data_IF_920245798792
#
_entry.id   IF_920245798792
#
_cell.length_a   1.000
_cell.length_b   1.000
_cell.length_c   1.000
_cell.angle_alpha   90.00
_cell.angle_beta   90.00
_cell.angle_gamma   90.00
#
_symmetry.space_group_name_H-M   'P 1'
#
loop_
_entity.id
_entity.type
_entity.pdbx_description
1 polymer ?
#
# COMPACT_ATOMS: atom_id res chain seq x y z
N UNK A 1 -43.17 37.46 -15.78
CA UNK A 1 -42.31 38.71 -17.03
C UNK A 1 -41.96 37.18 -17.48
N UNK A 2 -41.94 37.00 -19.16
CA UNK A 2 -42.12 36.47 -19.90
C UNK A 2 -40.37 35.70 -20.11
N UNK A 3 -40.01 34.46 -20.43
CA UNK A 3 -38.93 34.06 -20.87
C UNK A 3 -38.80 34.01 -22.59
N UNK A 4 -37.52 34.88 -22.81
CA UNK A 4 -37.02 35.03 -24.51
C UNK A 4 -36.10 33.38 -24.43
N UNK A 5 -36.94 33.37 -25.55
CA UNK A 5 -36.10 31.67 -26.04
C UNK A 5 -35.21 32.43 -27.33
N UNK A 6 -33.57 32.23 -26.89
CA UNK A 6 -32.90 32.34 -28.30
C UNK A 6 -32.14 31.61 -28.48
N UNK A 7 -32.42 30.74 -29.99
CA UNK A 7 -31.74 30.03 -30.42
C UNK A 7 -31.30 30.83 -32.03
N UNK A 8 -29.57 30.44 -31.62
CA UNK A 8 -28.60 30.49 -32.47
C UNK A 8 -27.32 29.43 -32.63
N UNK A 9 -27.43 28.31 -32.06
CA UNK A 9 -26.35 27.77 -32.37
C UNK A 9 -25.55 27.53 -34.10
N UNK A 10 -24.13 27.54 -33.90
CA UNK A 10 -24.26 27.94 -35.45
C UNK A 10 -22.71 26.20 -35.70
N UNK A 11 -23.68 25.31 -34.80
CA UNK A 11 -22.54 23.71 -35.15
C UNK A 11 -23.68 23.13 -35.96
N UNK A 12 -24.11 23.21 -37.39
CA UNK A 12 -24.91 22.20 -38.32
C UNK A 12 -23.61 21.77 -39.11
N UNK A 13 -22.69 20.55 -39.02
CA UNK A 13 -22.16 19.71 -39.10
C UNK A 13 -22.67 18.66 -40.16
N UNK A 14 -22.98 19.09 -41.40
CA UNK A 14 -23.31 17.74 -42.16
C UNK A 14 -22.51 16.18 -42.13
N UNK A 15 -23.00 15.55 -41.21
CA UNK A 15 -22.65 13.85 -41.45
C UNK A 15 -23.71 13.40 -42.31
N UNK A 16 -23.19 12.76 -43.82
CA UNK A 16 -24.18 12.22 -44.44
C UNK A 16 -23.86 10.76 -43.99
N UNK A 17 -24.64 10.23 -44.39
CA UNK A 17 -25.64 8.66 -43.07
C UNK A 17 -24.30 7.81 -43.89
N UNK A 18 -23.35 7.35 -42.99
CA UNK A 18 -22.60 5.87 -43.53
C UNK A 18 -23.55 4.97 -43.77
N UNK A 19 -24.52 4.42 -45.03
CA UNK A 19 -25.14 3.43 -44.92
C UNK A 19 -24.32 2.10 -45.24
N UNK A 20 -23.99 1.77 -43.71
CA UNK A 20 -23.55 0.26 -43.20
C UNK A 20 -24.48 -0.59 -43.80
N UNK A 21 -23.47 -1.32 -44.80
CA UNK A 21 -24.25 -2.43 -45.18
C UNK A 21 -23.85 -4.09 -44.96
N UNK A 22 -24.86 -4.43 -43.77
CA UNK A 22 -24.92 -5.61 -43.18
C UNK A 22 -24.25 -7.11 -43.42
N UNK A 23 -23.72 -7.06 -44.92
CA UNK A 23 -23.89 -7.99 -45.52
C UNK A 23 -22.30 -8.23 -45.79
N UNK A 24 -21.46 -7.46 -45.11
CA UNK A 24 -19.47 -7.06 -45.32
C UNK A 24 -18.57 -7.32 -44.13
N UNK A 25 -19.58 -7.96 -43.17
CA UNK A 25 -18.63 -8.58 -42.36
C UNK A 25 -17.66 -9.68 -42.54
N UNK A 26 -16.76 -9.38 -43.06
CA UNK A 26 -15.76 -10.54 -43.55
C UNK A 26 -14.78 -10.41 -42.20
N UNK A 27 -15.13 -11.97 -41.65
CA UNK A 27 -14.34 -12.16 -40.25
C UNK A 27 -13.04 -12.93 -40.99
N UNK A 28 -11.90 -11.43 -40.69
CA UNK A 28 -10.89 -12.09 -40.97
C UNK A 28 -9.98 -12.96 -39.60
N UNK A 29 -9.56 -13.62 -40.80
CA UNK A 29 -8.80 -15.21 -39.45
C UNK A 29 -7.74 -13.89 -39.28
N UNK A 30 -6.92 -14.54 -38.09
CA UNK A 30 -4.97 -13.76 -38.61
C UNK A 30 -4.45 -14.93 -39.33
N UNK A 31 -5.05 -16.30 -39.64
CA UNK A 31 -4.88 -16.86 -41.27
C UNK A 31 -4.81 -15.97 -42.01
N UNK A 32 -5.79 -15.69 -42.72
CA UNK A 32 -6.02 -14.48 -43.33
C UNK A 32 -4.83 -13.29 -43.84
N UNK A 33 -4.47 -12.70 -42.46
CA UNK A 33 -3.11 -11.41 -42.43
C UNK A 33 -2.13 -12.29 -42.92
N UNK A 34 -1.81 -13.76 -42.29
CA UNK A 34 -0.71 -14.14 -42.70
C UNK A 34 -0.26 -14.34 -44.31
N UNK A 35 -1.53 -14.69 -44.63
CA UNK A 35 -1.10 -15.55 -46.23
C UNK A 35 -1.21 -14.02 -46.75
N UNK A 36 -1.46 -12.83 -46.05
CA UNK A 36 -1.72 -11.39 -47.01
C UNK A 36 0.32 -10.87 -47.41
N UNK A 37 0.55 -11.48 -45.95
CA UNK A 37 1.66 -10.83 -46.02
C UNK A 37 2.85 -11.68 -46.90
N UNK A 38 2.59 -13.28 -46.90
CA UNK A 38 3.51 -13.69 -48.02
C UNK A 38 3.59 -13.78 -49.34
N UNK A 39 2.08 -12.92 -49.87
CA UNK A 39 1.88 -12.64 -51.18
C UNK A 39 2.46 -11.04 -51.61
N UNK A 40 2.30 -10.48 -50.10
CA UNK A 40 2.77 -8.80 -50.83
C UNK A 40 4.78 -8.41 -50.50
N UNK A 41 4.96 -9.91 -50.73
CA UNK A 41 6.68 -9.69 -51.45
C UNK A 41 7.26 -8.70 -50.24
N UNK A 42 8.12 -9.32 -49.36
CA UNK A 42 8.96 -8.35 -48.33
C UNK A 42 9.83 -7.31 -49.08
N UNK A 43 9.63 -5.68 -48.90
CA UNK A 43 10.87 -5.11 -49.30
C UNK A 43 12.23 -5.46 -49.05
N UNK A 44 13.36 -6.24 -49.97
CA UNK A 44 14.40 -6.44 -49.99
C UNK A 44 15.45 -5.04 -49.31
N UNK A 45 15.77 -5.45 -47.91
CA UNK A 45 16.00 -4.38 -47.12
C UNK A 45 17.58 -4.45 -46.94
N UNK A 46 18.30 -5.13 -48.14
CA UNK A 46 19.39 -5.53 -48.23
C UNK A 46 20.32 -4.86 -49.43
N UNK A 47 20.78 -3.61 -49.20
CA UNK A 47 21.81 -2.72 -49.55
C UNK A 47 21.53 -1.67 -49.68
N UNK A 48 22.26 -0.95 -48.82
CA UNK A 48 23.14 0.48 -49.04
C UNK A 48 23.47 0.82 -47.43
N UNK A 49 24.32 0.35 -46.87
CA UNK A 49 25.18 0.54 -45.52
C UNK A 49 26.64 1.21 -46.11
N UNK A 50 26.59 2.42 -46.58
CA UNK A 50 27.73 3.00 -46.77
C UNK A 50 28.55 3.02 -45.61
N UNK A 51 30.23 3.49 -45.98
CA UNK A 51 31.24 3.34 -45.22
C UNK A 51 31.01 4.99 -44.30
N UNK A 52 30.91 4.74 -42.78
CA UNK A 52 30.77 5.81 -42.06
C UNK A 52 32.64 6.30 -41.57
N UNK A 53 32.72 7.43 -42.36
CA UNK A 53 34.14 7.86 -42.29
C UNK A 53 34.43 8.43 -41.00
N UNK A 54 35.82 7.98 -39.65
CA UNK A 54 35.62 8.49 -38.85
C UNK A 54 36.39 10.06 -38.98
N UNK A 55 35.44 10.77 -38.85
CA UNK A 55 35.55 12.50 -38.69
C UNK A 55 36.10 12.57 -37.21
N UNK A 56 37.72 12.73 -36.92
CA UNK A 56 38.37 12.93 -35.93
C UNK A 56 38.04 14.38 -35.71
N UNK A 57 37.73 15.62 -34.74
CA UNK A 57 37.57 16.06 -34.68
C UNK A 57 39.13 17.19 -34.00
N UNK A 58 39.82 17.41 -34.43
CA UNK A 58 40.76 18.48 -34.21
C UNK A 58 40.62 19.76 -34.50
N UNK A 59 40.64 20.61 -33.52
CA UNK A 59 40.94 22.09 -34.29
C UNK A 59 40.90 23.21 -32.69
N UNK A 60 41.08 24.06 -32.60
CA UNK A 60 42.56 24.10 -31.45
C UNK A 60 42.16 25.66 -30.46
N UNK A 61 43.01 25.52 -29.45
CA UNK A 61 42.71 26.85 -28.51
C UNK A 61 43.17 28.16 -28.91
N UNK A 62 42.22 28.63 -28.51
CA UNK A 62 43.07 30.76 -28.93
C UNK A 62 41.71 31.22 -28.11
N UNK A 63 42.21 32.46 -26.93
CA UNK A 63 40.96 33.00 -26.41
C UNK A 63 41.43 34.45 -27.22
N UNK A 64 40.41 35.62 -26.50
CA UNK A 64 40.66 36.35 -25.30
C UNK A 64 39.45 36.76 -25.03
N UNK A 65 39.24 36.80 -23.95
CA UNK A 65 38.54 38.23 -22.62
C UNK A 65 37.29 39.12 -23.59
N UNK A 66 36.06 38.81 -22.85
CA UNK A 66 35.61 40.35 -22.68
C UNK A 66 34.43 40.02 -21.19
N UNK A 67 34.84 40.77 -20.59
CA UNK A 67 34.30 41.05 -19.38
C UNK A 67 32.96 41.03 -18.94
N UNK A 68 32.40 39.91 -18.17
CA UNK A 68 31.00 40.47 -17.25
C UNK A 68 31.04 40.12 -16.05
N UNK A 69 30.34 41.42 -15.34
CA UNK A 69 30.33 41.47 -14.13
C UNK A 69 30.38 40.37 -12.91
N UNK A 70 31.27 40.47 -12.18
CA UNK A 70 31.57 39.81 -10.58
C UNK A 70 29.91 40.91 -9.93
N UNK A 71 28.74 39.47 -9.37
CA UNK A 71 27.81 40.46 -8.54
C UNK A 71 28.54 40.03 -7.15
N UNK A 72 28.85 41.02 -6.23
CA UNK A 72 29.27 40.93 -4.90
C UNK A 72 28.21 41.18 -4.14
N UNK A 73 27.97 40.40 -3.35
CA UNK A 73 26.57 40.35 -2.10
C UNK A 73 27.44 41.59 -1.11
N UNK A 74 26.35 42.36 -1.60
CA UNK A 74 26.29 43.99 -0.18
C UNK A 74 25.30 44.36 -0.20
N UNK A 75 24.22 44.95 0.21
CA UNK A 75 24.57 45.81 2.04
C UNK A 75 22.76 45.68 2.51
N UNK A 76 22.44 45.76 3.26
CA UNK A 76 21.45 46.47 4.80
C UNK A 76 20.14 46.80 3.72
N UNK A 77 19.38 46.39 4.50
CA UNK A 77 18.18 46.94 5.32
C UNK A 77 17.84 46.29 7.14
N UNK A 78 18.59 47.31 7.66
CA UNK A 78 18.12 47.42 9.18
C UNK A 78 16.73 47.75 9.20
N UNK A 79 16.45 46.50 10.01
CA UNK A 79 15.42 47.56 11.03
C UNK A 79 15.95 47.33 12.71
N UNK A 80 15.69 48.52 13.71
CA UNK A 80 15.96 48.12 14.74
C UNK A 80 14.90 47.74 15.79
N UNK A 81 15.13 46.88 17.01
CA UNK A 81 14.88 47.16 18.32
C UNK A 81 15.40 46.15 19.20
N UNK A 82 16.52 46.75 20.22
CA UNK A 82 16.39 45.78 21.44
C UNK A 82 17.41 45.02 21.36
N UNK A 83 18.64 45.65 21.69
CA UNK A 83 19.93 45.20 22.51
C UNK A 83 19.44 44.57 23.71
N UNK A 84 19.65 43.82 24.32
CA UNK A 84 19.48 43.74 25.94
C UNK A 84 21.27 42.94 26.18
N UNK A 85 22.27 43.70 26.12
CA UNK A 85 23.74 43.03 26.90
C UNK A 85 23.51 44.18 28.01
N UNK A 86 24.66 42.78 29.17
CA UNK A 86 25.01 43.02 30.25
C UNK A 86 24.79 41.27 31.19
N UNK A 87 25.91 40.81 31.20
CA UNK A 87 27.39 41.37 31.55
C UNK A 87 28.43 39.58 31.73
N UNK A 88 29.69 40.19 31.12
CA UNK A 88 30.39 38.72 31.36
C UNK A 88 30.95 39.21 32.34
N UNK A 89 31.67 38.58 32.65
CA UNK A 89 33.20 38.13 33.79
C UNK A 89 32.67 37.09 34.78
N UNK A 90 34.05 36.58 35.40
CA UNK A 90 34.78 35.74 34.81
C UNK A 90 35.41 34.69 35.60
N UNK A 91 36.43 34.02 35.22
CA UNK A 91 37.50 33.08 35.05
C UNK A 91 37.76 32.34 36.33
N UNK A 92 37.29 30.62 36.63
CA UNK A 92 37.93 30.16 37.03
C UNK A 92 38.59 30.60 38.99
N UNK A 93 38.30 29.76 39.88
CA UNK A 93 39.69 28.43 40.59
C UNK A 93 39.43 26.73 40.34
N UNK A 94 40.26 26.48 40.20
CA UNK A 94 40.63 24.99 40.45
C UNK A 94 40.36 24.66 41.75
N UNK A 95 39.42 23.53 42.15
CA UNK A 95 39.34 22.70 43.51
C UNK A 95 39.62 21.72 43.37
N UNK A 96 40.76 21.16 43.58
CA UNK A 96 41.40 19.44 44.26
C UNK A 96 39.62 18.62 44.67
N UNK A 97 40.20 17.51 44.01
CA UNK A 97 39.97 16.13 44.00
C UNK A 97 39.73 16.09 45.74
N UNK A 98 38.62 16.01 46.47
CA UNK A 98 38.43 15.42 47.93
C UNK A 98 37.58 14.26 48.29
N UNK A 99 37.88 13.11 47.96
CA UNK A 99 37.05 11.66 48.17
C UNK A 99 36.96 11.53 49.80
N UNK A 100 35.54 11.70 50.06
CA UNK A 100 35.23 12.08 51.48
C UNK A 100 33.74 10.62 51.40
N UNK A 101 34.08 9.50 51.72
CA UNK A 101 33.41 8.43 51.88
C UNK A 101 32.59 8.86 53.35
N UNK A 102 31.27 9.25 53.33
CA UNK A 102 30.39 9.70 54.54
C UNK A 102 29.01 8.50 54.26
N UNK A 103 29.15 7.30 54.74
CA UNK A 103 27.88 6.19 55.09
C UNK A 103 27.07 7.41 55.53
N UNK A 104 25.81 7.54 54.33
CA UNK A 104 25.08 7.91 55.42
C UNK A 104 23.34 6.81 54.95
N UNK A 105 23.51 6.08 55.96
CA UNK A 105 22.37 5.42 56.50
C UNK A 105 20.65 6.31 56.32
N UNK A 106 20.22 5.76 55.36
CA UNK A 106 19.08 6.39 55.69
C UNK A 106 17.95 5.13 55.58
N UNK A 107 17.77 5.76 57.04
CA UNK A 107 16.79 5.06 57.08
C UNK A 107 15.04 4.31 57.17
N UNK A 108 14.85 3.14 56.51
CA UNK A 108 13.52 2.61 55.71
C UNK A 108 12.07 3.32 56.22
N UNK A 109 11.45 3.84 56.27
CA UNK A 109 10.48 4.39 56.89
C UNK A 109 9.10 2.48 56.21
N UNK A 110 9.41 1.48 56.85
CA UNK A 110 8.80 0.17 57.20
C UNK A 110 7.30 0.76 57.58
N UNK A 111 6.13 1.03 57.10
CA UNK A 111 4.47 1.01 57.31
C UNK A 111 4.06 0.55 56.40
N UNK A 112 4.15 -1.17 56.22
CA UNK A 112 2.79 -2.07 55.46
C UNK A 112 1.44 -1.71 56.24
N UNK A 113 0.64 -1.08 56.14
CA UNK A 113 -0.72 -1.04 56.61
C UNK A 113 -1.49 -2.80 55.88
N UNK A 114 -1.04 -3.55 56.16
CA UNK A 114 -1.67 -4.78 56.47
C UNK A 114 -3.14 -4.58 56.74
N UNK A 115 -4.12 -4.17 55.69
CA UNK A 115 -5.56 -4.02 55.65
C UNK A 115 -6.43 -5.50 56.21
N UNK A 116 -7.11 -5.99 56.62
CA UNK A 116 -7.69 -7.31 57.11
C UNK A 116 -8.43 -7.45 55.67
N UNK A 117 -8.46 -8.79 55.16
CA UNK A 117 -8.42 -9.19 53.83
C UNK A 117 -9.86 -9.82 53.90
N UNK A 118 -10.84 -9.31 55.04
CA UNK A 118 -12.41 -10.12 55.28
C UNK A 118 -12.98 -10.54 54.22
N UNK A 119 -13.44 -9.18 53.09
CA UNK A 119 -14.41 -9.01 52.11
C UNK A 119 -13.77 -9.71 50.84
N UNK A 120 -12.79 -10.16 50.85
CA UNK A 120 -12.71 -10.87 49.66
C UNK A 120 -13.16 -12.10 49.35
N UNK A 121 -13.42 -13.36 50.30
CA UNK A 121 -14.44 -14.19 50.04
C UNK A 121 -15.95 -13.96 50.02
N UNK A 122 -16.61 -12.73 49.84
CA UNK A 122 -18.03 -12.23 49.86
C UNK A 122 -17.64 -11.64 48.26
N UNK A 123 -16.64 -11.20 47.94
CA UNK A 123 -16.60 -10.06 46.32
C UNK A 123 -16.16 -11.82 45.28
N UNK A 124 -15.25 -13.12 45.98
CA UNK A 124 -14.99 -14.04 45.00
C UNK A 124 -16.56 -14.81 44.91
N UNK A 125 -16.99 -15.20 45.88
CA UNK A 125 -18.76 -15.83 45.84
C UNK A 125 -19.90 -15.02 45.27
N UNK A 126 -19.61 -13.41 45.13
CA UNK A 126 -20.43 -13.15 43.96
C UNK A 126 -20.16 -13.00 42.75
N UNK A 127 -18.54 -12.90 42.17
CA UNK A 127 -18.52 -13.30 41.02
C UNK A 127 -18.65 -14.43 40.54
N UNK A 128 -18.91 -15.91 40.91
CA UNK A 128 -19.13 -16.99 40.87
C UNK A 128 -20.59 -17.12 40.51
N UNK A 129 -20.90 -16.67 41.21
CA UNK A 129 -22.72 -16.63 40.86
C UNK A 129 -22.62 -15.49 39.84
N UNK A 130 -22.79 -14.92 39.89
CA UNK A 130 -22.65 -13.99 38.53
C UNK A 130 -22.48 -14.68 37.30
N UNK A 131 -21.46 -15.47 37.40
CA UNK A 131 -21.07 -16.57 36.34
C UNK A 131 -21.62 -17.22 35.73
N UNK A 132 -22.29 -17.71 37.35
CA UNK A 132 -23.27 -19.42 37.19
C UNK A 132 -24.83 -18.84 36.15
N UNK A 133 -25.27 -17.70 36.44
CA UNK A 133 -26.26 -17.03 36.25
C UNK A 133 -26.09 -16.62 34.54
N UNK A 134 -24.73 -16.25 34.04
CA UNK A 134 -24.73 -15.06 32.75
C UNK A 134 -24.99 -17.06 32.00
N UNK A 135 -23.98 -18.35 32.56
CA UNK A 135 -24.09 -20.14 31.63
C UNK A 135 -25.47 -19.85 31.57
N UNK A 136 -26.18 -19.97 32.52
CA UNK A 136 -27.50 -20.80 32.98
C UNK A 136 -28.91 -19.55 31.89
N UNK A 137 -28.45 -18.27 31.91
CA UNK A 137 -29.53 -17.43 30.80
C UNK A 137 -29.37 -17.91 29.46
N UNK A 138 -28.02 -17.89 29.31
CA UNK A 138 -27.50 -18.05 27.97
C UNK A 138 -27.65 -19.78 27.44
N UNK A 139 -27.93 -20.85 28.44
CA UNK A 139 -28.48 -22.09 28.13
C UNK A 139 -29.90 -22.43 27.88
N UNK A 140 -30.45 -21.41 29.06
CA UNK A 140 -32.01 -21.44 29.09
C UNK A 140 -32.33 -21.12 27.00
N UNK A 141 -31.58 -19.58 27.08
CA UNK A 141 -31.98 -19.09 25.39
C UNK A 141 -31.58 -19.94 24.02
N UNK A 142 -30.66 -20.76 24.37
CA UNK A 142 -30.17 -21.61 23.45
C UNK A 142 -30.78 -22.95 23.53
N UNK A 143 -31.30 -23.39 24.40
CA UNK A 143 -32.61 -24.07 24.24
C UNK A 143 -33.97 -23.65 23.24
N UNK A 144 -34.43 -22.89 24.30
CA UNK A 144 -35.69 -22.39 23.86
C UNK A 144 -35.31 -21.94 22.21
N UNK A 145 -34.45 -21.28 21.32
CA UNK A 145 -34.79 -21.19 20.06
C UNK A 145 -34.14 -22.62 19.41
N UNK A 146 -34.04 -23.68 19.76
CA UNK A 146 -33.64 -25.05 19.21
C UNK A 146 -35.10 -25.69 19.11
N UNK A 147 -35.98 -25.70 20.01
CA UNK A 147 -37.61 -26.54 19.66
C UNK A 147 -38.76 -26.10 18.68
N UNK A 148 -38.24 -25.08 17.75
CA UNK A 148 -39.65 -24.52 17.15
C UNK A 148 -39.42 -25.15 15.77
N UNK A 149 -38.69 -26.12 14.96
CA UNK A 149 -38.84 -26.82 13.70
C UNK A 149 -39.97 -28.24 13.76
N UNK A 150 -40.77 -27.90 14.45
CA UNK A 150 -42.00 -29.61 13.98
C UNK A 150 -42.12 -29.35 12.32
N UNK A 151 -41.64 -30.06 11.11
CA UNK A 151 -41.93 -29.73 10.09
C UNK A 151 -43.65 -30.34 10.10
N UNK A 152 -44.04 -29.36 9.01
CA UNK A 152 -45.71 -29.25 9.24
C UNK A 152 -45.32 -30.32 8.34
N UNK A 153 -46.78 -31.88 8.73
CA UNK A 153 -47.39 -32.71 7.80
C UNK A 153 -47.69 -31.84 6.32
N UNK A 154 -46.86 -32.56 5.54
CA UNK A 154 -46.88 -32.39 4.17
C UNK A 154 -48.57 -33.23 3.60
N UNK A 155 -49.59 -32.11 3.57
CA UNK A 155 -50.77 -32.81 2.96
C UNK A 155 -50.66 -32.83 1.04
N UNK A 156 -50.71 -34.65 1.05
CA UNK A 156 -50.84 -34.44 0.02
C UNK A 156 -51.68 -34.30 -0.95
N UNK A 157 -51.95 -32.94 -1.51
CA UNK A 157 -53.02 -33.06 -2.70
C UNK A 157 -52.48 -33.87 -3.77
N UNK A 158 -53.57 -33.51 -4.90
CA UNK A 158 -53.61 -34.82 -6.23
C UNK A 158 -52.69 -34.29 -7.00
N UNK A 159 -51.50 -34.48 -7.05
CA UNK A 159 -50.84 -34.03 -8.46
C UNK A 159 -51.08 -33.45 -9.48
N UNK A 160 -51.53 -32.42 -9.90
CA UNK A 160 -51.94 -31.87 -11.15
C UNK A 160 -50.27 -31.63 -11.71
N UNK A 161 -50.15 -32.25 -12.69
CA UNK A 161 -48.78 -31.98 -13.61
C UNK A 161 -48.60 -30.24 -14.09
N UNK A 162 -48.30 -29.54 -13.85
CA UNK A 162 -47.96 -28.41 -13.69
C UNK A 162 -46.08 -28.71 -14.47
N UNK A 163 -46.42 -28.23 -15.64
CA UNK A 163 -45.31 -28.03 -16.33
C UNK A 163 -44.02 -27.59 -16.11
N UNK A 164 -43.05 -28.72 -16.14
CA UNK A 164 -41.85 -28.54 -15.44
C UNK A 164 -41.01 -27.26 -16.20
N UNK A 165 -41.28 -26.30 -15.41
CA UNK A 165 -40.93 -24.81 -15.75
C UNK A 165 -38.91 -24.98 -15.30
N UNK A 166 -38.46 -25.45 -16.58
CA UNK A 166 -36.98 -25.20 -16.90
C UNK A 166 -36.61 -24.45 -15.93
N UNK A 167 -35.34 -24.90 -14.63
CA UNK A 167 -35.18 -23.65 -13.98
C UNK A 167 -33.98 -22.50 -14.57
N UNK A 168 -35.21 -21.15 -13.95
CA UNK A 168 -34.50 -20.63 -15.05
C UNK A 168 -33.40 -19.94 -14.25
N UNK A 169 -32.17 -20.24 -15.20
CA UNK A 169 -30.80 -19.82 -14.94
C UNK A 169 -30.27 -18.19 -14.39
N UNK A 170 -30.80 -18.10 -13.01
CA UNK A 170 -30.54 -16.58 -12.45
C UNK A 170 -28.65 -16.70 -12.85
N UNK A 171 -28.78 -15.69 -13.47
CA UNK A 171 -27.61 -15.33 -14.08
C UNK A 171 -27.13 -14.30 -13.45
N UNK A 172 -25.72 -15.03 -12.08
CA UNK A 172 -25.48 -14.14 -11.47
C UNK A 172 -25.10 -12.58 -12.11
N UNK A 173 -25.58 -11.69 -10.99
CA UNK A 173 -25.21 -10.18 -12.05
C UNK A 173 -23.09 -10.22 -12.09
N UNK A 174 -22.88 -9.70 -13.22
CA UNK A 174 -21.59 -10.13 -13.59
C UNK A 174 -20.28 -9.16 -12.60
N UNK A 175 -19.96 -9.60 -11.24
CA UNK A 175 -19.07 -8.68 -10.66
C UNK A 175 -18.02 -8.02 -11.51
N UNK A 176 -18.24 -6.16 -11.08
CA UNK A 176 -17.32 -5.47 -11.74
C UNK A 176 -16.05 -5.52 -12.05
N UNK A 177 -15.93 -5.66 -10.23
CA UNK A 177 -14.60 -5.81 -9.47
C UNK A 177 -14.38 -7.65 -8.99
N UNK A 178 -13.32 -8.11 -9.04
CA UNK A 178 -12.77 -9.42 -8.60
C UNK A 178 -11.92 -8.99 -6.90
N UNK A 179 -12.37 -9.48 -6.17
CA UNK A 179 -11.79 -9.54 -4.57
C UNK A 179 -10.53 -10.74 -4.75
N UNK A 180 -10.10 -11.22 -6.04
CA UNK A 180 -9.28 -12.82 -6.47
C UNK A 180 -8.68 -12.58 -7.72
N UNK A 181 -8.51 -11.52 -7.90
CA UNK A 181 -7.46 -10.67 -9.06
C UNK A 181 -7.33 -9.66 -8.90
N UNK A 182 -5.65 -8.75 -9.36
CA UNK A 182 -5.88 -7.48 -9.18
C UNK A 182 -6.97 -7.01 -10.29
N UNK A 183 -7.32 -5.88 -9.94
CA UNK A 183 -8.25 -5.15 -10.67
C UNK A 183 -7.59 -4.33 -11.52
N UNK A 184 -7.64 -3.61 -12.48
CA UNK A 184 -6.82 -2.38 -13.20
C UNK A 184 -7.86 -0.97 -12.76
N UNK A 185 -6.81 0.05 -12.44
CA UNK A 185 -7.91 1.38 -12.00
C UNK A 185 -7.11 2.43 -13.31
N UNK A 186 -7.37 2.49 -13.99
CA UNK A 186 -6.93 3.55 -15.07
C UNK A 186 -7.14 5.32 -14.68
N UNK A 187 -5.91 5.93 -14.77
CA UNK A 187 -5.59 7.35 -14.88
C UNK A 187 -5.27 7.74 -16.04
N UNK A 188 -6.16 8.90 -16.24
CA UNK A 188 -5.56 9.70 -17.32
C UNK A 188 -4.61 10.96 -17.22
N UNK A 189 -2.97 10.16 -17.93
CA UNK A 189 -1.64 11.29 -17.13
C UNK A 189 -2.35 12.40 -18.16
N UNK A 190 -2.78 12.78 -18.45
CA UNK A 190 -2.48 14.06 -19.86
C UNK A 190 -3.34 15.28 -18.58
N UNK A 191 -3.74 15.18 -17.95
CA UNK A 191 -4.49 16.36 -17.03
C UNK A 191 -4.61 15.94 -16.02
N UNK A 192 -3.79 14.77 -15.45
CA UNK A 192 -3.62 14.57 -13.57
C UNK A 192 -3.59 15.71 -12.98
N UNK A 193 -4.41 15.36 -11.89
CA UNK A 193 -4.94 16.46 -10.62
C UNK A 193 -4.97 15.29 -9.26
N UNK A 194 -4.78 15.81 -8.36
CA UNK A 194 -4.88 14.79 -7.09
C UNK A 194 -7.07 14.83 -7.41
N UNK A 195 -7.84 15.53 -7.88
CA UNK A 195 -9.14 15.61 -7.34
C UNK A 195 -9.83 15.04 -8.43
N UNK A 196 -8.79 14.58 -9.63
CA UNK A 196 -9.44 13.44 -10.42
C UNK A 196 -8.87 12.03 -9.85
N UNK A 197 -7.76 11.55 -9.20
CA UNK A 197 -7.53 10.48 -8.69
C UNK A 197 -8.22 10.56 -7.74
N UNK A 198 -8.34 11.25 -6.74
CA UNK A 198 -9.77 10.76 -5.91
C UNK A 198 -11.07 10.38 -6.16
N UNK A 199 -11.74 11.32 -7.72
CA UNK A 199 -12.88 11.11 -8.17
C UNK A 199 -12.86 9.71 -8.27
N UNK A 200 -11.90 9.29 -9.41
CA UNK A 200 -12.01 8.06 -9.71
C UNK A 200 -11.66 6.81 -8.64
N UNK A 201 -10.73 7.13 -7.34
CA UNK A 201 -10.80 6.33 -6.27
C UNK A 201 -12.20 6.05 -5.80
N UNK A 202 -12.63 7.45 -5.46
CA UNK A 202 -13.94 7.59 -4.33
C UNK A 202 -15.54 6.95 -5.61
N UNK A 203 -14.98 6.82 -7.14
CA UNK A 203 -16.58 5.81 -7.89
C UNK A 203 -16.02 4.62 -7.25
N UNK A 204 -14.58 3.81 -7.42
CA UNK A 204 -14.66 2.60 -7.30
C UNK A 204 -14.55 1.93 -6.05
N UNK A 205 -14.67 3.14 -4.71
CA UNK A 205 -15.01 2.72 -3.41
C UNK A 205 -16.16 2.74 -3.33
N UNK A 206 -17.07 3.36 -4.11
CA UNK A 206 -18.43 3.77 -3.98
C UNK A 206 -19.30 2.15 -4.53
N UNK A 207 -18.58 1.72 -5.62
CA UNK A 207 -19.13 1.09 -5.76
C UNK A 207 -18.96 -0.50 -5.22
N UNK A 208 -18.12 -0.82 -4.60
CA UNK A 208 -17.73 -1.67 -3.40
C UNK A 208 -18.35 -1.47 -2.45
N UNK A 209 -19.26 -0.18 -2.21
CA UNK A 209 -19.74 0.03 -0.69
C UNK A 209 -21.28 -1.00 -0.62
N UNK A 210 -21.55 -1.12 -1.20
CA UNK A 210 -23.12 -2.05 -1.58
C UNK A 210 -22.46 -3.75 -1.71
N UNK A 211 -21.44 -4.08 -2.02
CA UNK A 211 -20.48 -5.51 -1.70
C UNK A 211 -21.21 -5.84 -0.30
N UNK A 212 -21.88 -6.86 0.28
CA UNK A 212 -21.96 -7.62 1.62
C UNK A 212 -20.74 -7.92 2.13
N UNK A 213 -20.22 -7.96 1.09
CA UNK A 213 -18.79 -9.15 2.07
C UNK A 213 -17.41 -7.94 2.13
N UNK A 214 -17.13 -8.24 3.59
CA UNK A 214 -15.65 -7.70 3.80
C UNK A 214 -14.84 -7.93 3.19
N UNK A 215 -14.50 -7.63 1.79
CA UNK A 215 -13.60 -8.19 1.20
C UNK A 215 -12.84 -6.91 1.04
N UNK A 216 -11.36 -7.27 0.70
CA UNK A 216 -10.08 -6.88 0.37
C UNK A 216 -9.80 -6.62 -1.29
N UNK A 217 -10.31 -5.59 -1.97
CA UNK A 217 -10.09 -5.22 -3.55
C UNK A 217 -8.78 -5.33 -3.75
N UNK A 218 -8.03 -5.43 -4.79
CA UNK A 218 -6.67 -5.07 -5.01
C UNK A 218 -6.57 -4.40 -6.35
N UNK A 219 -5.94 -3.02 -6.69
CA UNK A 219 -5.84 -2.46 -7.87
C UNK A 219 -4.35 -1.91 -8.17
N UNK A 220 -4.40 -2.36 -9.42
CA UNK A 220 -3.05 -1.79 -9.95
C UNK A 220 -3.07 -0.66 -10.74
N UNK A 221 -2.49 0.35 -10.85
CA UNK A 221 -3.10 1.90 -11.11
C UNK A 221 -1.89 1.71 -12.73
N UNK A 222 -3.14 2.20 -13.84
CA UNK A 222 -2.55 2.22 -15.18
C UNK A 222 -2.82 3.60 -15.43
N UNK A 223 -2.05 3.93 -16.59
CA UNK A 223 -2.40 4.77 -17.66
C UNK A 223 -3.84 4.29 -18.57
N UNK A 224 -3.89 5.56 -19.67
CA UNK A 224 -5.11 4.93 -20.63
C UNK A 224 -4.30 3.61 -21.53
N UNK A 225 -3.24 3.55 -21.68
CA UNK A 225 -2.52 2.47 -22.66
C UNK A 225 -2.62 1.12 -21.97
N UNK A 226 -2.75 1.08 -20.50
CA UNK A 226 -2.60 -0.25 -19.91
C UNK A 226 -1.63 0.11 -19.15
N UNK A 227 -0.36 0.75 -19.26
CA UNK A 227 1.06 0.59 -18.78
C UNK A 227 0.89 1.10 -17.17
N UNK A 228 1.63 0.50 -16.20
CA UNK A 228 1.49 0.44 -15.16
C UNK A 228 2.48 1.98 -14.65
N UNK A 229 1.49 2.44 -13.90
CA UNK A 229 2.07 3.88 -13.50
C UNK A 229 3.01 3.74 -12.31
N UNK A 230 4.21 4.30 -11.78
CA UNK A 230 5.19 3.90 -11.01
C UNK A 230 4.68 4.72 -9.67
N UNK A 231 5.11 4.19 -8.49
CA UNK A 231 4.86 5.03 -7.42
C UNK A 231 5.25 6.37 -7.26
N UNK A 232 6.46 6.87 -7.72
CA UNK A 232 7.08 8.51 -7.12
C UNK A 232 5.97 9.34 -8.62
N UNK A 233 5.66 9.20 -9.81
CA UNK A 233 4.80 9.74 -10.55
C UNK A 233 3.24 9.94 -9.84
N UNK A 234 2.75 8.71 -9.63
CA UNK A 234 1.47 8.27 -8.48
C UNK A 234 1.70 9.31 -7.95
N UNK A 235 2.79 9.62 -6.63
CA UNK A 235 2.85 9.98 -5.22
C UNK A 235 3.01 11.52 -5.72
N UNK A 236 3.56 11.70 -6.43
CA UNK A 236 3.62 13.21 -7.13
C UNK A 236 1.97 13.74 -7.57
N UNK A 237 1.33 13.46 -8.45
CA UNK A 237 0.16 13.31 -8.77
C UNK A 237 -0.84 13.55 -8.10
N UNK A 238 -1.33 12.83 -6.74
CA UNK A 238 -1.71 12.70 -5.49
C UNK A 238 -1.77 13.55 -4.98
N UNK A 239 -0.58 14.56 -4.87
CA UNK A 239 0.15 14.99 -4.03
C UNK A 239 0.63 14.37 -2.55
N UNK A 240 0.61 13.09 -2.41
CA UNK A 240 1.45 12.41 -0.93
C UNK A 240 2.84 13.11 -0.87
N UNK A 241 2.59 13.34 0.09
CA UNK A 241 4.11 14.80 0.61
C UNK A 241 5.29 13.53 1.43
N UNK A 242 5.46 12.32 0.78
CA UNK A 242 6.15 11.26 1.74
C UNK A 242 7.52 12.39 1.18
N UNK A 243 8.23 11.74 2.09
CA UNK A 243 9.74 13.14 1.89
C UNK A 243 10.37 12.01 0.97
N UNK A 244 11.44 12.82 0.36
CA UNK A 244 12.75 12.27 -1.01
C UNK A 244 13.33 10.81 -0.35
N UNK A 245 13.78 10.67 1.14
CA UNK A 245 14.69 9.60 1.81
C UNK A 245 13.62 8.40 1.88
N UNK A 246 12.47 8.56 2.46
CA UNK A 246 11.00 7.18 1.87
C UNK A 246 11.14 6.92 0.58
N UNK A 247 10.72 8.00 -0.07
CA UNK A 247 10.42 7.45 -1.72
C UNK A 247 11.81 6.65 -2.33
N UNK A 248 12.92 7.42 -1.79
CA UNK A 248 14.13 6.42 -2.46
C UNK A 248 14.49 5.14 -2.00
N UNK A 249 13.72 5.01 -0.74
CA UNK A 249 13.77 4.04 -0.46
C UNK A 249 12.99 2.82 -0.47
N UNK A 250 11.96 3.24 -1.75
CA UNK A 250 11.08 2.30 -1.72
C UNK A 250 11.09 1.87 -3.29
N UNK A 251 10.23 0.77 -4.05
CA UNK A 251 10.31 0.45 -4.95
C UNK A 251 9.66 1.43 -5.89
N UNK A 252 9.31 1.15 -7.57
CA UNK A 252 8.59 1.68 -8.19
C UNK A 252 7.44 1.07 -8.35
N UNK A 253 6.81 0.01 -7.69
CA UNK A 253 5.83 -0.63 -8.14
C UNK A 253 5.30 -0.25 -6.91
N UNK A 254 3.90 -0.64 -7.05
CA UNK A 254 3.02 -0.09 -5.92
C UNK A 254 1.78 -1.03 -6.25
N UNK A 255 0.33 -0.83 -5.29
CA UNK A 255 -1.12 -1.34 -5.13
C UNK A 255 -1.49 -0.94 -4.53
N UNK A 256 -2.95 -0.42 -4.61
CA UNK A 256 -3.91 0.44 -4.02
C UNK A 256 -4.75 -0.67 -3.52
N UNK A 257 -5.10 -0.69 -1.98
CA UNK A 257 -6.13 -2.12 -1.79
C UNK A 257 -7.81 -0.74 -1.55
N UNK A 258 -8.50 -1.55 -2.01
CA UNK A 258 -10.18 -0.61 -0.98
C UNK A 258 -10.37 -2.08 -0.74
N UNK A 259 -11.12 -1.43 1.08
CA UNK A 259 -11.81 -2.39 2.01
C UNK A 259 -12.96 -1.59 2.22
N UNK A 260 -13.74 -2.64 2.74
CA UNK A 260 -15.40 -2.34 3.11
C UNK A 260 -15.12 -2.55 4.43
N UNK A 261 -15.18 -1.89 5.38
CA UNK A 261 -14.72 -1.27 7.08
C UNK A 261 -16.06 -1.54 7.41
N UNK A 262 -16.94 -2.12 7.77
CA UNK A 262 -18.45 -2.27 8.03
C UNK A 262 -19.27 -1.19 7.35
N UNK A 263 -19.07 -0.87 6.08
CA UNK A 263 -19.61 0.07 5.36
C UNK A 263 -18.84 1.64 4.98
N UNK A 264 -17.96 1.60 5.85
CA UNK A 264 -16.79 2.46 5.80
C UNK A 264 -15.65 2.43 4.53
N UNK A 265 -15.58 2.99 3.80
CA UNK A 265 -14.71 1.92 2.71
C UNK A 265 -13.30 2.81 3.40
N UNK A 266 -12.55 1.93 3.10
CA UNK A 266 -10.85 2.54 3.42
C UNK A 266 -9.69 2.21 2.71
N UNK A 267 -8.79 2.75 2.70
CA UNK A 267 -8.05 2.77 1.27
C UNK A 267 -6.92 2.12 2.10
N UNK A 268 -5.99 1.08 1.31
CA UNK A 268 -4.66 0.53 1.63
C UNK A 268 -3.28 0.70 0.35
N UNK A 269 -2.17 1.26 0.70
CA UNK A 269 -1.30 0.75 -0.42
C UNK A 269 -0.10 0.33 0.22
N UNK A 270 0.26 -1.29 -0.81
CA UNK A 270 1.77 -1.43 -0.41
C UNK A 270 2.43 -1.23 -1.69
N UNK A 271 3.66 -1.43 -1.30
CA UNK A 271 5.05 -1.13 -2.32
C UNK A 271 5.96 -1.70 -1.97
N UNK A 272 7.30 -2.48 -3.08
CA UNK A 272 8.30 -3.00 -2.12
C UNK A 272 9.39 -2.22 -1.84
N UNK A 273 10.45 -2.73 -0.83
CA UNK A 273 10.73 -2.06 -0.15
C UNK A 273 12.35 -2.57 -0.83
N UNK A 274 13.44 -1.53 -0.92
CA UNK A 274 14.62 -1.20 -1.35
C UNK A 274 15.58 -1.17 -0.15
N UNK A 275 15.62 -0.28 0.56
CA UNK A 275 16.08 -0.74 1.92
C UNK A 275 15.67 -0.60 3.21
N UNK A 276 15.09 -1.46 3.70
CA UNK A 276 14.48 -1.79 4.98
C UNK A 276 14.98 -0.69 6.15
N UNK A 277 16.24 -1.26 6.59
CA UNK A 277 16.06 -0.71 8.16
C UNK A 277 16.49 0.95 7.69
N UNK A 278 16.83 1.91 6.53
CA UNK A 278 16.68 3.15 6.43
C UNK A 278 15.73 3.76 6.87
N UNK A 279 14.42 2.95 6.02
CA UNK A 279 13.13 3.29 5.37
C UNK A 279 12.21 2.92 7.03
N UNK A 280 12.69 2.31 7.63
CA UNK A 280 11.97 2.62 9.24
C UNK A 280 12.32 3.32 10.28
N UNK A 281 13.77 4.16 9.56
CA UNK A 281 14.39 5.55 10.57
C UNK A 281 13.96 6.39 10.16
N UNK A 282 13.45 6.05 8.81
CA UNK A 282 12.79 7.65 8.11
C UNK A 282 11.40 7.75 8.36
N UNK A 283 10.79 7.18 8.44
CA UNK A 283 8.97 6.66 8.77
C UNK A 283 8.94 7.15 9.88
N UNK A 284 9.99 6.48 11.10
CA UNK A 284 9.89 6.76 12.24
C UNK A 284 9.84 8.63 12.79
N UNK A 285 10.98 9.41 11.58
CA UNK A 285 11.07 11.03 11.76
C UNK A 285 9.94 11.41 11.02
N UNK A 286 9.01 11.02 10.21
CA UNK A 286 8.10 11.30 9.94
C UNK A 286 6.45 11.80 10.31
N UNK A 287 6.88 10.45 11.63
CA UNK A 287 5.13 10.19 12.24
C UNK A 287 4.40 10.93 12.55
N UNK A 288 5.00 12.26 12.78
CA UNK A 288 4.89 13.68 13.30
C UNK A 288 3.85 14.49 12.44
N UNK A 289 4.49 14.04 10.57
CA UNK A 289 3.37 15.06 9.59
C UNK A 289 2.79 14.00 9.18
N UNK A 290 2.92 12.49 8.87
CA UNK A 290 2.72 11.46 8.22
C UNK A 290 0.92 11.44 8.24
N UNK A 291 0.48 12.00 8.86
CA UNK A 291 -1.55 11.76 9.31
C UNK A 291 -1.12 12.87 8.03
N UNK A 292 -0.86 14.14 7.83
CA UNK A 292 -1.01 14.73 6.60
C UNK A 292 -1.09 14.43 5.19
N UNK A 293 0.63 13.76 5.16
CA UNK A 293 0.99 13.31 4.07
C UNK A 293 0.52 11.67 3.46
N UNK A 294 -0.14 11.61 3.88
CA UNK A 294 -0.92 10.39 3.29
C UNK A 294 -2.65 10.79 3.14
N UNK A 295 -2.91 12.49 3.64
CA UNK A 295 -4.56 12.60 3.57
C UNK A 295 -5.44 12.48 2.32
N UNK A 296 -4.43 12.24 1.35
CA UNK A 296 -5.15 11.83 0.28
C UNK A 296 -5.79 10.74 0.30
N UNK A 297 -5.46 9.34 0.95
CA UNK A 297 -6.13 8.26 1.00
C UNK A 297 -7.14 8.17 1.78
N UNK A 298 -7.96 9.41 2.41
CA UNK A 298 -9.45 9.74 3.28
C UNK A 298 -10.41 10.54 1.95
N UNK A 299 -10.89 9.15 1.58
CA UNK A 299 -11.65 9.70 0.44
C UNK A 299 -13.03 10.78 0.94
N UNK A 300 -13.83 10.33 2.09
CA UNK A 300 -15.04 10.79 3.02
C UNK A 300 -14.45 12.29 3.40
N UNK A 301 -13.86 12.20 4.33
CA UNK A 301 -13.41 13.84 4.74
C UNK A 301 -11.41 13.47 5.49
N UNK A 302 -11.56 14.35 5.05
CA UNK A 302 -9.84 14.14 6.19
C UNK A 302 -10.08 14.56 7.59
N UNK A 303 -9.79 13.76 8.48
CA UNK A 303 -10.09 13.56 10.05
C UNK A 303 -9.25 14.45 10.54
N UNK A 304 -10.40 15.27 11.65
CA UNK A 304 -9.68 16.37 12.47
C UNK A 304 -8.67 15.86 13.02
N UNK A 305 -7.33 16.84 12.56
CA UNK A 305 -6.07 15.84 13.18
C UNK A 305 -5.76 16.15 14.43
N UNK A 306 -6.15 15.09 15.51
CA UNK A 306 -5.77 15.28 17.20
C UNK A 306 -4.89 15.44 17.24
N UNK A 307 -3.96 15.88 18.48
CA UNK A 307 -2.71 15.98 18.96
C UNK A 307 -1.95 14.11 19.56
N UNK A 308 -1.61 13.64 19.11
CA UNK A 308 -1.08 12.79 20.28
C UNK A 308 0.49 12.02 18.83
N UNK A 309 1.10 10.74 19.51
CA UNK A 309 2.36 10.02 19.17
C UNK A 309 1.71 8.74 18.47
N UNK A 310 2.11 8.20 17.40
CA UNK A 310 2.58 6.91 16.99
C UNK A 310 2.58 5.71 18.18
N UNK A 311 2.27 4.91 18.52
CA UNK A 311 1.67 3.86 18.74
C UNK A 311 2.71 2.51 18.28
N UNK A 312 3.32 1.86 18.89
CA UNK A 312 3.25 0.16 18.73
C UNK A 312 2.24 -0.41 18.73
N UNK A 313 2.58 -1.81 18.04
CA UNK A 313 1.13 -2.84 17.67
C UNK A 313 1.92 -3.76 17.15
N UNK A 314 1.23 -5.11 17.53
CA UNK A 314 1.72 -6.26 16.22
C UNK A 314 0.60 -6.87 15.49
N UNK A 315 0.48 -7.56 14.86
CA UNK A 315 -0.18 -8.14 13.61
C UNK A 315 0.84 -9.42 12.88
N UNK A 316 -0.16 -10.43 12.98
CA UNK A 316 0.60 -11.50 11.99
C UNK A 316 2.06 -11.48 12.25
N UNK A 317 3.01 -11.54 13.57
CA UNK A 317 4.15 -11.43 13.44
C UNK A 317 4.99 -10.03 12.92
N UNK A 318 3.83 -9.06 12.05
CA UNK A 318 5.08 -7.99 11.79
C UNK A 318 4.87 -6.96 12.76
N UNK A 319 5.50 -6.32 12.88
CA UNK A 319 5.77 -5.19 13.99
C UNK A 319 4.66 -3.66 13.15
N UNK A 320 3.74 -3.17 13.84
CA UNK A 320 3.06 -2.22 13.32
C UNK A 320 3.23 -0.98 14.10
N UNK A 321 2.73 -0.03 13.67
CA UNK A 321 3.05 1.79 14.21
C UNK A 321 1.56 2.14 13.69
N UNK A 322 0.48 2.16 14.48
CA UNK A 322 -0.58 2.84 14.38
C UNK A 322 -0.94 4.23 15.32
N UNK A 323 -1.50 5.52 14.33
CA UNK A 323 -2.16 6.89 15.04
C UNK A 323 -3.54 6.69 14.86
N UNK A 324 -4.38 6.93 16.07
CA UNK A 324 -5.71 7.21 15.66
C UNK A 324 -6.21 8.32 15.98
N UNK A 325 -6.72 8.83 14.65
CA UNK A 325 -6.74 10.41 14.06
C UNK A 325 -7.82 11.17 14.90
N UNK A 326 -8.81 10.08 15.48
CA UNK A 326 -10.08 10.76 16.68
C UNK A 326 -10.39 10.05 17.99
N UNK A 327 -10.67 10.39 18.42
CA UNK A 327 -11.41 9.98 19.95
C UNK A 327 -12.14 8.80 19.86
N UNK A 328 -12.92 8.49 18.69
CA UNK A 328 -13.56 7.73 18.67
C UNK A 328 -13.30 6.16 17.85
N UNK A 329 -11.99 6.43 17.33
CA UNK A 329 -10.75 5.06 17.35
C UNK A 329 -11.61 4.96 15.95
N UNK A 330 -12.29 5.46 15.06
CA UNK A 330 -12.92 5.37 13.64
C UNK A 330 -11.94 5.08 12.30
N UNK A 331 -10.91 6.46 12.57
CA UNK A 331 -9.66 6.65 11.52
C UNK A 331 -8.57 6.68 12.48
N UNK A 332 -8.02 6.12 12.28
CA UNK A 332 -6.26 5.75 11.87
C UNK A 332 -5.49 5.45 10.91
N UNK A 333 -4.07 5.91 10.91
CA UNK A 333 -3.35 5.50 10.33
C UNK A 333 -2.62 4.76 10.71
N UNK A 334 -2.22 3.27 10.20
CA UNK A 334 -1.41 1.91 10.29
C UNK A 334 -0.52 1.86 9.22
N UNK A 335 0.74 1.75 10.08
CA UNK A 335 1.78 1.18 8.96
C UNK A 335 2.37 0.05 9.32
N UNK A 336 3.08 -0.97 8.69
CA UNK A 336 3.72 -2.31 8.87
C UNK A 336 5.34 -1.66 7.85
N UNK A 337 6.03 -2.21 8.33
CA UNK A 337 7.17 -2.49 7.67
C UNK A 337 7.50 -4.15 7.57
N UNK A 338 7.27 -4.75 6.69
CA UNK A 338 8.03 -6.18 6.37
C UNK A 338 9.07 -6.43 5.62
N UNK A 339 9.60 -7.72 5.53
CA UNK A 339 11.14 -7.92 4.62
C UNK A 339 10.82 -7.40 3.30
N UNK A 340 9.87 -7.60 2.67
CA UNK A 340 9.94 -7.03 1.39
C UNK A 340 8.90 -5.70 0.77
N UNK A 341 7.99 -5.31 2.19
CA UNK A 341 7.01 -4.33 1.32
C UNK A 341 6.77 -3.57 2.70
N UNK A 342 6.30 -2.01 2.21
CA UNK A 342 5.93 -1.22 3.51
C UNK A 342 4.46 -0.99 2.71
N UNK A 343 3.44 -1.43 4.13
CA UNK A 343 1.75 -1.32 3.82
C UNK A 343 1.39 -0.52 4.43
N UNK A 344 0.83 0.89 4.15
CA UNK A 344 -0.22 1.86 4.77
C UNK A 344 -1.44 1.15 5.01
N UNK A 345 -2.50 1.72 5.69
CA UNK A 345 -3.87 1.76 5.60
C UNK A 345 -4.32 2.92 6.84
N UNK A 346 -5.76 3.17 5.99
CA UNK A 346 -6.82 4.38 6.99
C UNK A 346 -7.82 3.76 7.73
N UNK A 347 -7.48 2.25 8.15
CA UNK A 347 -7.88 2.03 9.49
C UNK A 347 -6.74 0.59 9.67
N UNK A 348 -6.55 0.24 10.93
CA UNK A 348 -6.38 -0.74 11.51
C UNK A 348 -7.34 -2.41 10.98
N UNK A 349 -7.98 -2.33 10.48
CA UNK A 349 -8.52 -3.79 10.01
C UNK A 349 -8.38 -3.25 8.44
N UNK A 350 -8.16 -2.90 7.84
CA UNK A 350 -7.88 -2.09 6.47
C UNK A 350 -6.14 -2.72 6.13
N UNK A 351 -5.31 -2.01 7.29
CA UNK A 351 -3.56 -2.73 7.63
C UNK A 351 -3.70 -4.17 7.34
N UNK A 352 -4.94 -5.02 8.44
CA UNK A 352 -4.71 -6.30 8.85
C UNK A 352 -5.10 -6.81 7.39
N UNK A 353 -5.99 -6.69 6.49
CA UNK A 353 -6.67 -7.22 5.18
C UNK A 353 -5.49 -6.86 4.25
N UNK A 354 -4.90 -6.08 4.36
CA UNK A 354 -3.58 -6.36 3.15
C UNK A 354 -2.74 -7.24 3.87
N UNK A 355 -2.12 -7.20 4.98
CA UNK A 355 -1.27 -8.09 5.34
C UNK A 355 -1.68 -9.45 5.16
N UNK A 356 -3.00 -9.80 5.28
CA UNK A 356 -3.48 -11.32 5.46
C UNK A 356 -3.58 -11.74 3.71
N UNK A 357 -4.30 -10.25 2.92
CA UNK A 357 -4.22 -10.70 1.42
C UNK A 357 -2.74 -11.07 0.89
N UNK A 358 -1.74 -10.39 1.21
CA UNK A 358 -0.35 -10.62 0.52
C UNK A 358 0.40 -11.50 1.55
N UNK A 359 -0.11 -12.25 3.05
CA UNK A 359 0.36 -13.68 3.42
C UNK A 359 -0.08 -15.33 2.66
N UNK A 360 -1.74 -14.82 2.38
CA UNK A 360 -2.09 -15.72 1.48
C UNK A 360 -1.49 -16.03 -0.17
N UNK A 361 -1.03 -14.79 -1.00
CA UNK A 361 -0.13 -14.91 -1.88
C UNK A 361 0.77 -15.79 -2.12
N UNK A 362 1.43 -15.60 -0.82
CA UNK A 362 3.53 -16.28 -0.48
C UNK A 362 3.23 -17.67 -0.29
N UNK A 363 2.13 -18.14 0.38
CA UNK A 363 1.76 -19.60 0.53
C UNK A 363 1.80 -21.20 -0.81
N UNK A 364 1.17 -20.29 -1.56
CA UNK A 364 0.91 -21.68 -3.03
C UNK A 364 2.18 -21.59 -3.21
N UNK A 365 3.57 -20.94 -3.72
CA UNK A 365 4.47 -20.99 -4.10
C UNK A 365 5.47 -21.80 -4.11
N UNK A 366 5.76 -21.69 -2.46
CA UNK A 366 7.01 -22.21 -1.64
C UNK A 366 7.17 -23.85 -1.42
N UNK A 367 5.63 -24.17 -1.68
CA UNK A 367 5.36 -25.40 -1.16
C UNK A 367 5.41 -26.44 -2.40
N UNK A 368 5.45 -25.50 -3.61
CA UNK A 368 6.07 -26.26 -4.88
C UNK A 368 7.73 -26.55 -5.22
N UNK A 369 8.25 -25.82 -3.93
CA UNK A 369 9.85 -25.82 -4.18
C UNK A 369 10.48 -26.82 -3.67
N UNK A 370 9.83 -27.34 -2.33
CA UNK A 370 10.12 -27.71 -1.52
C UNK A 370 9.79 -29.60 -2.02
N UNK A 371 8.82 -29.85 -2.38
CA UNK A 371 8.77 -31.36 -3.39
C UNK A 371 9.25 -31.46 -4.21
N UNK A 372 10.28 -30.93 -5.34
CA UNK A 372 10.85 -31.39 -6.07
C UNK A 372 12.38 -31.91 -6.46
N UNK A 373 12.91 -31.88 -4.91
CA UNK A 373 13.85 -31.91 -4.50
C UNK A 373 14.44 -33.59 -4.15
N UNK A 374 13.38 -34.35 -3.84
CA UNK A 374 13.78 -35.82 -3.59
C UNK A 374 13.21 -37.06 -4.45
N UNK A 375 13.61 -36.64 -6.27
CA UNK A 375 13.39 -37.75 -7.50
C UNK A 375 14.75 -37.46 -8.36
N UNK A 376 15.82 -37.32 -7.85
CA UNK A 376 17.15 -38.11 -8.53
C UNK A 376 17.95 -38.92 -7.74
N UNK A 377 17.41 -40.04 -7.58
CA UNK A 377 18.22 -41.14 -6.78
C UNK A 377 18.68 -41.90 -8.34
N UNK A 378 19.36 -41.55 -8.98
CA UNK A 378 19.54 -42.21 -10.40
C UNK A 378 20.96 -42.29 -10.07
N UNK A 379 21.47 -43.68 -9.69
CA UNK A 379 23.01 -44.46 -10.00
C UNK A 379 24.19 -43.79 -10.61
N UNK A 380 25.10 -43.35 -10.20
CA UNK A 380 26.63 -43.14 -10.62
C UNK A 380 27.39 -44.15 -9.84
N UNK A 381 27.84 -45.28 -10.58
CA UNK A 381 28.77 -46.34 -10.08
C UNK A 381 30.23 -45.53 -9.65
N UNK A 382 30.52 -45.77 -8.34
CA UNK A 382 31.93 -45.14 -8.52
C UNK A 382 32.88 -46.10 -9.60
N UNK A 383 34.20 -45.95 -9.79
CA UNK A 383 34.99 -45.56 -9.18
C UNK A 383 36.12 -44.63 -9.68
N UNK A 384 37.10 -45.04 -7.86
CA UNK A 384 38.19 -44.46 -8.07
C UNK A 384 39.18 -43.82 -9.53
N UNK A 385 39.46 -42.07 -9.28
CA UNK A 385 41.32 -42.19 -9.17
C UNK A 385 41.76 -41.08 -8.28
N UNK A 386 42.58 -41.77 -7.66
CA UNK A 386 43.34 -40.56 -6.94
C UNK A 386 44.34 -39.63 -7.81
N UNK A 387 44.52 -38.76 -7.30
CA UNK A 387 45.25 -37.91 -7.92
C UNK A 387 45.71 -36.54 -6.91
N UNK A 388 46.95 -36.52 -6.62
CA UNK A 388 47.57 -35.58 -5.55
C UNK A 388 47.52 -34.31 -6.33
N UNK A 389 48.02 -33.06 -6.24
CA UNK A 389 48.58 -32.12 -7.04
C UNK A 389 48.75 -30.65 -5.72
N UNK A 390 49.97 -30.57 -5.47
CA UNK A 390 50.82 -29.45 -4.27
C UNK A 390 50.00 -28.13 -4.21
N UNK A 391 49.97 -28.21 -3.11
CA UNK A 391 50.47 -26.21 -2.81
C UNK A 391 51.62 -25.70 -3.31
N UNK A 392 51.24 -24.90 -4.00
CA UNK A 392 52.35 -24.65 -4.14
C UNK A 392 52.03 -22.72 -3.73
N UNK A 393 53.05 -21.81 -2.73
CA UNK A 393 52.98 -20.78 -2.28
C UNK A 393 53.80 -19.62 -3.19
N UNK A 394 53.01 -18.28 -3.52
CA UNK A 394 53.37 -17.41 -4.27
C UNK A 394 54.26 -16.45 -2.75
N UNK A 395 55.90 -15.77 -2.97
CA UNK A 395 56.32 -14.93 -2.03
C UNK A 395 56.03 -13.53 -2.50
N UNK A 396 55.49 -12.87 -1.08
CA UNK A 396 55.57 -11.64 -1.13
C UNK A 396 56.91 -10.40 -2.29
N UNK A 397 56.69 -9.59 -2.96
CA UNK A 397 57.46 -8.61 -2.96
C UNK A 397 56.71 -7.49 -2.63
N UNK A 398 58.19 -6.85 -1.55
CA UNK A 398 58.32 -5.23 -1.31
C UNK A 398 58.81 -4.61 -2.21
N UNK A 399 58.68 -3.52 -2.54
CA UNK A 399 59.14 -2.28 -2.33
C UNK A 399 58.45 -1.10 -2.40
#
# INVERSE_FOLDING_TARGET
MPAQNNANSPFQNNSEPVQNNPEDFSIHTMKTDLESLEKNGVPNLEKNIAPIEKEIFTKPVAAPIQQQKTFSPQSTQQHPFLEKTIAAAPLAPKVEIKKEAVAAEIAMPEKRMSMPSSNRNIILTLIVILTISIIGLSGYYFWLTRTSSTPAPVVLEPVVETPIQEPVNIVSPLEKYSAAKPNYLVINMENISAAEIKTVLSNAANDLRDSSAQSIYEFMVVDNNNNPITLPVFAAAAELTLSQKIITALGNDFTLFVYNDNGSIRLGFSTSIQNKEFLIKELQLQENTLSQDVAFMFLDSVPETTTGAFKDGFYNNYKTRYFNMNTQATFSIDYAVTDSKLIIGTSKNTLRAVIDKQLLAISPQEQKAENNDEAYVGNVANPALTETAAVQEAPLLSE
#
